data_IF_617436375380
#
_entry.id   IF_617436375380
#
_cell.length_a   1.000
_cell.length_b   1.000
_cell.length_c   1.000
_cell.angle_alpha   90.00
_cell.angle_beta   90.00
_cell.angle_gamma   90.00
#
_symmetry.space_group_name_H-M   'P 1'
#
loop_
_entity.id
_entity.type
_entity.pdbx_description
1 polymer ?
#
# COMPACT_ATOMS: atom_id res chain seq x y z
N UNK A 1 25.67 -23.39 -8.97
CA UNK A 1 26.03 -25.16 -8.30
C UNK A 1 24.89 -26.17 -8.21
N UNK A 2 24.94 -27.02 -8.65
CA UNK A 2 23.59 -28.52 -9.16
C UNK A 2 23.17 -28.47 -8.14
N UNK A 3 23.83 -28.11 -6.48
CA UNK A 3 23.33 -28.47 -5.01
C UNK A 3 22.21 -27.29 -4.82
N UNK A 4 22.89 -25.89 -4.97
CA UNK A 4 21.98 -24.43 -4.78
C UNK A 4 20.79 -24.80 -6.11
N UNK A 5 20.67 -25.33 -7.13
CA UNK A 5 19.68 -25.26 -7.83
C UNK A 5 18.83 -26.20 -7.61
N UNK A 6 18.84 -27.37 -6.54
CA UNK A 6 17.76 -28.00 -6.23
C UNK A 6 17.98 -29.20 -7.05
N UNK A 7 19.24 -29.63 -8.18
CA UNK A 7 19.27 -30.89 -8.82
C UNK A 7 19.59 -31.84 -7.78
N UNK A 8 19.92 -31.79 -6.67
CA UNK A 8 20.03 -32.56 -6.14
C UNK A 8 19.75 -31.99 -4.42
N UNK A 9 18.60 -32.78 -4.05
CA UNK A 9 17.80 -33.20 -2.82
C UNK A 9 18.38 -33.64 -1.15
N UNK A 10 18.32 -33.53 0.18
CA UNK A 10 18.81 -33.86 1.05
C UNK A 10 18.59 -35.36 1.01
N UNK A 11 19.75 -36.22 1.61
CA UNK A 11 19.58 -37.17 1.51
C UNK A 11 20.16 -37.76 0.22
N UNK A 12 20.34 -37.17 -0.92
CA UNK A 12 20.63 -37.91 -1.71
C UNK A 12 22.16 -38.05 -2.16
N UNK A 13 22.56 -39.16 -2.77
CA UNK A 13 23.77 -39.73 -2.54
C UNK A 13 24.70 -39.47 -4.12
N UNK A 14 25.91 -38.61 -3.89
CA UNK A 14 26.44 -38.18 -5.22
C UNK A 14 27.43 -39.15 -5.72
N UNK A 15 27.34 -38.82 -6.85
CA UNK A 15 28.38 -40.39 -7.68
C UNK A 15 29.78 -40.44 -7.03
N UNK A 16 30.26 -41.29 -6.95
CA UNK A 16 31.60 -41.69 -6.55
C UNK A 16 32.71 -40.54 -7.33
N UNK A 17 33.42 -40.07 -6.76
CA UNK A 17 34.55 -38.77 -7.24
C UNK A 17 35.59 -39.31 -8.29
N UNK A 18 35.22 -40.79 -8.62
CA UNK A 18 35.99 -41.51 -10.35
C UNK A 18 35.04 -41.32 -11.49
N UNK A 19 33.68 -41.28 -10.80
CA UNK A 19 32.71 -40.98 -11.94
C UNK A 19 32.36 -39.74 -11.98
N UNK A 20 32.18 -38.48 -11.40
CA UNK A 20 31.94 -37.06 -11.41
C UNK A 20 33.60 -36.51 -12.22
N UNK A 21 34.83 -37.13 -11.68
CA UNK A 21 36.03 -37.06 -12.66
C UNK A 21 35.94 -36.73 -14.22
N UNK A 22 35.32 -38.28 -14.35
CA UNK A 22 35.10 -38.81 -16.10
C UNK A 22 33.99 -37.52 -16.66
N UNK A 23 32.88 -37.20 -15.96
CA UNK A 23 31.60 -36.91 -16.62
C UNK A 23 32.19 -35.02 -16.38
N UNK A 24 32.99 -34.83 -15.60
CA UNK A 24 33.39 -32.84 -15.57
C UNK A 24 34.84 -33.20 -15.94
N UNK A 25 34.84 -33.97 -16.67
CA UNK A 25 36.62 -34.21 -17.47
C UNK A 25 38.15 -33.49 -16.78
N UNK A 26 37.98 -33.95 -15.37
CA UNK A 26 38.86 -33.46 -14.62
C UNK A 26 39.23 -34.35 -13.93
N UNK A 27 40.84 -34.76 -13.04
CA UNK A 27 41.25 -35.27 -12.06
C UNK A 27 40.67 -35.80 -10.95
N UNK A 28 40.13 -36.97 -10.33
CA UNK A 28 39.52 -37.51 -9.07
C UNK A 28 39.97 -36.48 -7.76
N UNK A 29 41.80 -35.93 -7.93
CA UNK A 29 41.80 -35.21 -6.72
C UNK A 29 41.38 -34.01 -6.60
N UNK A 30 40.88 -33.31 -8.25
CA UNK A 30 40.27 -31.63 -8.39
C UNK A 30 38.75 -32.07 -7.74
N UNK A 31 37.99 -33.20 -7.92
CA UNK A 31 37.09 -33.57 -7.85
C UNK A 31 36.49 -33.57 -6.09
N UNK A 32 37.82 -34.43 -5.50
CA UNK A 32 37.27 -34.31 -4.15
C UNK A 32 37.83 -33.20 -3.44
N UNK A 33 38.93 -32.28 -3.76
CA UNK A 33 39.08 -31.16 -3.28
C UNK A 33 38.07 -30.08 -3.38
N UNK A 34 37.27 -30.13 -4.61
CA UNK A 34 35.91 -29.35 -4.72
C UNK A 34 34.58 -29.86 -3.70
N UNK A 35 34.86 -31.65 -3.56
CA UNK A 35 33.48 -32.10 -2.69
C UNK A 35 34.22 -31.32 -1.03
N UNK A 36 35.21 -31.11 -0.56
CA UNK A 36 35.73 -30.96 0.33
C UNK A 36 35.55 -29.79 0.58
N UNK A 37 35.24 -28.67 0.32
CA UNK A 37 35.57 -27.08 0.20
C UNK A 37 33.20 -27.26 0.41
N UNK A 38 32.43 -27.95 -0.46
CA UNK A 38 31.48 -28.04 0.01
C UNK A 38 30.84 -29.22 1.36
N UNK A 39 31.68 -29.81 1.65
CA UNK A 39 31.78 -30.21 3.12
C UNK A 39 32.06 -28.86 4.18
N UNK A 40 32.87 -28.66 4.27
CA UNK A 40 33.31 -27.59 5.03
C UNK A 40 31.88 -26.49 4.94
N UNK A 41 31.63 -25.97 4.18
CA UNK A 41 29.96 -25.19 3.82
C UNK A 41 29.29 -26.11 4.59
N UNK A 42 28.91 -27.00 5.42
CA UNK A 42 28.07 -27.78 5.51
C UNK A 42 26.99 -28.34 4.78
N UNK A 43 27.64 -28.33 3.37
CA UNK A 43 26.64 -28.41 2.39
C UNK A 43 26.09 -30.00 2.18
N UNK A 44 27.62 -31.32 2.40
CA UNK A 44 27.95 -32.38 2.44
C UNK A 44 28.24 -33.14 3.37
N UNK A 45 28.10 -33.97 3.42
CA UNK A 45 28.39 -35.27 5.07
C UNK A 45 29.24 -36.16 3.63
N UNK A 46 30.44 -36.34 3.73
CA UNK A 46 31.57 -37.26 3.37
C UNK A 46 31.74 -38.60 4.82
N UNK A 47 30.98 -39.86 4.72
CA UNK A 47 31.23 -40.85 5.72
C UNK A 47 31.69 -41.92 4.97
N UNK A 48 33.30 -42.59 5.24
CA UNK A 48 33.80 -44.12 5.13
C UNK A 48 31.81 -45.09 4.63
N UNK A 49 32.52 -45.64 3.65
CA UNK A 49 31.53 -46.65 2.94
C UNK A 49 30.31 -46.33 2.26
N UNK A 50 29.64 -45.05 3.19
CA UNK A 50 28.46 -44.66 3.19
C UNK A 50 28.50 -43.63 1.64
N UNK A 51 29.70 -42.82 1.23
CA UNK A 51 29.67 -42.17 0.02
C UNK A 51 30.10 -40.47 0.46
N UNK A 52 28.90 -39.65 -0.26
CA UNK A 52 29.10 -38.24 -0.53
C UNK A 52 27.30 -37.62 -0.46
N UNK A 53 26.92 -37.50 0.78
CA UNK A 53 25.51 -37.55 0.94
C UNK A 53 25.16 -35.91 1.33
N UNK A 54 23.94 -35.21 0.23
CA UNK A 54 23.78 -33.79 0.14
C UNK A 54 23.39 -34.05 1.71
N UNK A 55 23.27 -33.03 2.53
CA UNK A 55 22.78 -33.26 4.17
C UNK A 55 21.96 -31.59 4.76
N UNK A 56 21.89 -30.73 3.70
CA UNK A 56 21.98 -29.41 3.64
C UNK A 56 20.40 -29.36 2.84
N UNK A 57 19.30 -29.28 3.45
CA UNK A 57 17.90 -28.92 2.48
C UNK A 57 18.33 -27.61 1.82
N UNK A 58 19.25 -27.93 0.76
CA UNK A 58 19.15 -26.44 -0.23
C UNK A 58 17.20 -26.51 -0.07
N UNK A 59 16.48 -25.85 1.03
CA UNK A 59 15.73 -25.21 0.02
C UNK A 59 15.92 -24.66 -1.77
N UNK A 60 14.75 -25.06 -2.27
CA UNK A 60 14.86 -24.51 -3.30
C UNK A 60 15.12 -22.77 -3.29
N UNK A 61 15.47 -21.77 -2.54
CA UNK A 61 15.76 -20.68 -2.40
C UNK A 61 16.16 -20.37 -3.58
N UNK A 62 15.35 -19.66 -4.60
CA UNK A 62 15.96 -18.31 -5.62
C UNK A 62 16.82 -17.55 -4.57
N UNK A 63 17.27 -16.63 -5.00
CA UNK A 63 18.55 -16.21 -4.32
C UNK A 63 17.48 -14.57 -3.93
N UNK A 64 17.45 -14.32 -2.77
CA UNK A 64 17.15 -13.17 -2.58
C UNK A 64 17.72 -11.72 -2.72
N UNK A 65 17.21 -11.12 -3.63
CA UNK A 65 17.84 -9.94 -3.55
C UNK A 65 17.59 -8.71 -2.77
N UNK A 66 17.93 -7.32 -2.19
CA UNK A 66 17.92 -6.69 -1.82
C UNK A 66 17.04 -5.29 -2.13
N UNK A 67 16.29 -5.91 -3.40
CA UNK A 67 15.00 -5.31 -3.86
C UNK A 67 13.61 -5.44 -3.63
N UNK A 68 12.95 -4.66 -3.36
CA UNK A 68 11.70 -4.41 -2.98
C UNK A 68 10.82 -4.19 -4.18
N UNK A 69 10.00 -4.81 -4.40
CA UNK A 69 8.82 -3.92 -5.78
C UNK A 69 7.67 -3.33 -5.16
N UNK A 70 7.55 -2.38 -5.98
CA UNK A 70 6.84 -1.27 -5.19
C UNK A 70 5.69 -1.79 -5.94
N UNK A 71 4.50 -2.04 -6.15
CA UNK A 71 3.30 -1.38 -6.66
C UNK A 71 2.26 -0.26 -6.10
N UNK A 72 2.75 1.08 -6.44
CA UNK A 72 2.10 1.94 -5.87
C UNK A 72 2.18 3.23 -6.92
N UNK A 73 1.18 4.31 -7.01
CA UNK A 73 1.79 5.75 -6.96
C UNK A 73 2.97 6.26 -6.89
N UNK A 74 3.74 6.82 -7.18
CA UNK A 74 4.70 7.79 -7.29
C UNK A 74 4.40 9.08 -7.74
N UNK A 75 3.56 9.42 -8.05
CA UNK A 75 2.98 11.16 -8.57
C UNK A 75 1.81 11.72 -7.74
N UNK A 76 1.40 12.76 -7.39
CA UNK A 76 0.09 13.36 -6.80
C UNK A 76 0.88 13.77 -5.41
N UNK A 77 0.38 14.49 -4.75
CA UNK A 77 1.04 15.61 -3.07
C UNK A 77 0.90 14.10 -2.32
N UNK A 78 0.66 12.78 -2.32
CA UNK A 78 0.55 12.08 -1.20
C UNK A 78 1.12 10.83 -2.07
N UNK A 79 1.12 10.50 -2.72
CA UNK A 79 1.43 9.27 -2.86
C UNK A 79 3.15 8.94 -3.59
N UNK A 80 3.46 10.52 -3.77
CA UNK A 80 5.10 10.16 -3.85
C UNK A 80 5.67 10.86 -2.44
N UNK A 81 5.03 11.03 -1.62
CA UNK A 81 5.90 11.34 -0.21
C UNK A 81 5.40 10.40 0.35
N UNK A 82 4.58 9.52 0.36
CA UNK A 82 4.34 7.73 1.00
C UNK A 82 6.19 7.05 0.52
N UNK A 83 5.56 7.28 -1.03
CA UNK A 83 7.00 6.27 -1.75
C UNK A 83 8.31 6.70 -1.58
N UNK A 84 8.48 8.07 -1.07
CA UNK A 84 9.77 8.91 -0.74
C UNK A 84 10.56 8.16 0.41
N UNK A 85 8.74 8.21 1.58
CA UNK A 85 9.55 7.95 2.69
C UNK A 85 9.71 6.62 2.97
N UNK A 86 8.81 5.50 2.17
CA UNK A 86 9.24 4.21 2.26
C UNK A 86 10.58 3.75 1.61
N UNK A 87 11.10 4.27 0.39
CA UNK A 87 12.51 4.18 -0.11
C UNK A 87 13.64 4.93 0.68
N UNK A 88 13.49 6.15 1.73
CA UNK A 88 13.83 5.92 2.69
C UNK A 88 14.11 5.66 3.88
N UNK A 89 13.08 4.54 4.41
CA UNK A 89 13.20 3.55 4.90
C UNK A 89 13.86 2.05 4.71
N UNK A 90 13.54 2.03 3.80
CA UNK A 90 13.97 0.80 2.92
C UNK A 90 15.64 0.95 2.98
N UNK A 91 16.23 1.86 2.49
CA UNK A 91 17.62 2.66 2.60
C UNK A 91 18.24 2.19 3.53
N UNK A 92 18.01 2.75 4.94
CA UNK A 92 18.35 2.64 5.95
C UNK A 92 18.94 1.13 6.25
N UNK A 93 17.94 0.04 5.60
CA UNK A 93 18.55 -1.37 5.69
C UNK A 93 18.96 -2.00 4.64
N UNK A 94 19.53 -1.12 4.14
CA UNK A 94 20.25 -1.75 2.37
C UNK A 94 19.26 -2.35 1.79
N UNK A 95 18.29 -2.03 1.74
CA UNK A 95 17.03 -2.49 0.42
C UNK A 95 17.20 -1.14 -0.32
N UNK A 96 16.12 -1.41 -1.64
CA UNK A 96 16.30 -0.41 -2.81
C UNK A 96 14.75 -0.69 -3.10
N UNK A 97 14.26 0.34 -3.52
CA UNK A 97 12.76 0.42 -4.40
C UNK A 97 12.98 -0.04 -5.62
N UNK A 98 12.07 -0.81 -6.07
CA UNK A 98 11.81 -0.85 -7.60
C UNK A 98 10.71 -0.67 -7.73
N UNK A 99 10.26 0.51 -8.60
CA UNK A 99 8.77 1.37 -8.49
C UNK A 99 8.76 0.80 -10.26
N UNK A 100 6.94 0.41 -10.11
CA UNK A 100 6.42 0.37 -11.59
C UNK A 100 6.31 1.71 -12.21
N UNK A 101 6.23 1.90 -13.03
CA UNK A 101 6.02 2.84 -14.11
C UNK A 101 4.29 3.65 -14.03
N UNK A 102 4.23 4.47 -13.41
CA UNK A 102 2.83 5.05 -13.10
C UNK A 102 1.59 5.39 -14.16
N UNK A 103 2.67 5.90 -15.67
CA UNK A 103 1.86 5.45 -16.90
C UNK A 103 0.97 4.13 -16.81
N UNK A 104 1.76 3.07 -16.77
CA UNK A 104 0.84 1.41 -16.92
C UNK A 104 0.36 0.68 -15.29
N UNK A 105 0.27 1.65 -14.19
CA UNK A 105 -0.02 1.03 -12.94
C UNK A 105 -1.75 0.45 -13.43
N UNK A 106 -2.21 1.43 -14.18
CA UNK A 106 -3.68 0.74 -13.81
C UNK A 106 -4.21 0.16 -15.16
N UNK A 107 -3.03 -0.58 -15.88
CA UNK A 107 -2.73 -1.91 -17.12
C UNK A 107 -2.47 -2.96 -16.57
N UNK A 108 -3.65 -3.80 -15.85
CA UNK A 108 -3.52 -5.21 -15.43
C UNK A 108 -2.27 -6.13 -16.32
N UNK A 109 -2.25 -5.70 -17.47
CA UNK A 109 -0.81 -6.77 -18.02
C UNK A 109 -0.15 -5.83 -17.71
N UNK A 110 -0.09 -4.91 -17.97
CA UNK A 110 1.50 -4.07 -17.55
C UNK A 110 1.96 -4.75 -15.84
N UNK A 111 1.16 -4.45 -14.97
CA UNK A 111 1.43 -4.91 -13.68
C UNK A 111 1.87 -6.55 -13.38
N UNK A 112 0.74 -7.18 -14.33
CA UNK A 112 1.33 -8.37 -13.94
C UNK A 112 2.61 -8.51 -14.47
N UNK A 113 3.24 -8.11 -15.65
CA UNK A 113 3.92 -8.35 -16.28
C UNK A 113 5.60 -7.74 -15.18
N UNK A 114 5.29 -6.48 -14.48
CA UNK A 114 6.33 -6.28 -13.66
C UNK A 114 6.37 -7.12 -12.72
N UNK A 115 5.11 -7.56 -12.07
CA UNK A 115 5.31 -8.29 -10.80
C UNK A 115 5.96 -9.67 -11.48
N UNK A 116 5.40 -10.45 -12.39
CA UNK A 116 6.10 -11.31 -13.07
C UNK A 116 7.77 -11.25 -13.31
N UNK A 117 8.25 -10.56 -13.46
CA UNK A 117 9.32 -10.02 -13.87
C UNK A 117 10.32 -9.84 -12.59
N UNK A 118 9.88 -9.44 -11.75
CA UNK A 118 10.48 -9.69 -10.21
C UNK A 118 10.51 -10.46 -9.71
N UNK A 119 9.95 -11.65 -10.09
CA UNK A 119 10.20 -13.16 -10.04
C UNK A 119 10.57 -14.19 -10.71
N UNK A 120 11.78 -14.38 -10.78
CA UNK A 120 12.18 -15.28 -11.81
C UNK A 120 12.71 -17.26 -11.58
N UNK A 121 13.11 -18.18 -12.02
CA UNK A 121 13.76 -19.09 -11.58
C UNK A 121 15.01 -18.84 -10.35
N UNK A 122 15.25 -18.06 -10.58
CA UNK A 122 16.74 -17.94 -9.66
C UNK A 122 16.90 -16.69 -8.42
N UNK A 123 15.95 -15.48 -9.01
CA UNK A 123 15.99 -14.70 -8.00
C UNK A 123 14.66 -14.41 -7.12
N UNK A 124 14.64 -14.01 -6.60
CA UNK A 124 13.07 -13.01 -6.01
C UNK A 124 13.58 -12.11 -5.06
N UNK A 125 12.67 -10.94 -5.19
CA UNK A 125 13.01 -9.60 -4.58
C UNK A 125 12.40 -9.64 -2.83
N UNK A 126 13.09 -8.69 -1.99
CA UNK A 126 13.31 -9.09 -0.76
C UNK A 126 11.76 -9.37 -0.49
N UNK A 127 10.77 -8.54 -0.98
CA UNK A 127 9.56 -8.64 -0.57
C UNK A 127 9.07 -7.47 -1.60
N UNK A 128 7.42 -7.35 -1.71
CA UNK A 128 6.24 -6.47 -2.05
C UNK A 128 5.59 -5.39 -1.17
N UNK A 129 6.07 -4.06 -1.36
CA UNK A 129 4.96 -3.48 -0.92
C UNK A 129 3.64 -2.73 -1.86
N UNK A 130 2.62 -2.84 -1.68
CA UNK A 130 1.33 -2.53 -2.84
C UNK A 130 0.68 -1.73 -1.56
N UNK A 131 0.49 -0.59 -2.23
CA UNK A 131 -1.10 0.08 -2.29
C UNK A 131 -2.21 -0.58 -2.19
N UNK A 132 -3.35 -0.80 -1.45
CA UNK A 132 -4.51 -1.78 -1.57
C UNK A 132 -5.28 -0.82 -1.96
N UNK A 133 -5.03 0.20 -2.58
CA UNK A 133 -5.78 1.00 -4.01
C UNK A 133 -6.48 -0.30 -4.78
N UNK A 134 -5.56 -0.72 -5.10
CA UNK A 134 -5.95 -1.73 -6.84
C UNK A 134 -6.10 -3.19 -6.19
N UNK A 135 -7.42 -3.39 -6.74
CA UNK A 135 -7.89 -4.22 -7.23
C UNK A 135 -7.08 -5.89 -7.62
N UNK A 136 -6.90 -5.43 -8.73
CA UNK A 136 -5.72 -6.39 -9.60
C UNK A 136 -4.59 -6.83 -9.02
N UNK A 137 -3.42 -6.29 -8.27
CA UNK A 137 -2.40 -6.85 -7.92
C UNK A 137 -3.25 -7.68 -6.43
N UNK A 138 -3.99 -8.00 -5.49
CA UNK A 138 -4.77 -8.76 -4.86
C UNK A 138 -5.13 -9.70 -5.39
N UNK A 139 -5.92 -9.73 -6.45
CA UNK A 139 -6.74 -10.87 -7.18
C UNK A 139 -5.39 -11.59 -7.92
N UNK A 140 -4.44 -11.31 -8.32
CA UNK A 140 -3.88 -11.86 -9.33
C UNK A 140 -2.11 -12.56 -7.58
N UNK A 141 -2.19 -12.20 -7.02
CA UNK A 141 -1.59 -12.51 -6.13
C UNK A 141 -2.26 -13.53 -5.32
N UNK A 142 -3.58 -13.66 -4.65
CA UNK A 142 -4.48 -14.42 -4.37
C UNK A 142 -4.09 -15.51 -5.16
N UNK A 143 -4.18 -15.95 -6.59
CA UNK A 143 -4.43 -16.94 -7.92
C UNK A 143 -2.73 -17.47 -7.67
N UNK A 144 -1.85 -16.82 -7.41
CA UNK A 144 -0.36 -17.24 -7.02
C UNK A 144 0.95 -16.74 -6.33
N UNK A 145 -0.06 -17.48 -5.23
CA UNK A 145 0.71 -17.13 -3.42
C UNK A 145 1.82 -17.85 -3.31
N UNK A 146 2.13 -19.02 -4.29
CA UNK A 146 3.58 -19.67 -4.42
C UNK A 146 4.48 -18.95 -5.05
N UNK A 147 4.21 -18.11 -5.90
CA UNK A 147 5.48 -17.37 -6.23
C UNK A 147 5.81 -16.25 -5.85
N UNK A 148 4.92 -15.67 -4.93
CA UNK A 148 5.41 -14.60 -4.33
C UNK A 148 5.44 -14.28 -2.79
N UNK A 149 6.26 -13.91 -1.86
CA UNK A 149 6.62 -14.11 -0.72
C UNK A 149 6.47 -12.47 -0.16
N UNK A 150 6.43 -12.51 1.68
CA UNK A 150 6.54 -10.94 2.25
C UNK A 150 6.39 -10.53 1.29
N UNK A 151 5.03 -10.53 1.86
CA UNK A 151 4.00 -8.98 1.05
C UNK A 151 3.57 -8.34 1.90
N UNK A 152 3.60 -6.53 1.79
CA UNK A 152 2.80 -6.05 2.64
C UNK A 152 1.86 -4.98 2.16
N UNK A 153 0.62 -5.33 2.24
CA UNK A 153 -0.34 -3.90 1.86
C UNK A 153 -0.29 -3.00 2.89
N UNK A 154 -0.12 -1.51 2.45
CA UNK A 154 -0.29 -0.27 2.38
C UNK A 154 -1.29 0.54 2.19
N UNK A 155 -1.90 1.62 3.32
CA UNK A 155 -2.64 2.73 3.04
C UNK A 155 -4.27 2.25 3.25
N UNK A 156 -3.98 1.32 2.46
CA UNK A 156 -5.78 0.78 1.88
C UNK A 156 -5.92 -0.45 2.02
N UNK A 157 -7.27 -0.74 2.32
CA UNK A 157 -7.46 -2.47 1.54
C UNK A 157 -8.52 -2.56 1.05
N UNK A 158 -9.01 -2.91 0.02
CA UNK A 158 -10.33 -2.96 -0.08
C UNK A 158 -10.87 -4.24 -0.06
N UNK A 159 -10.35 -5.36 -0.30
CA UNK A 159 -10.63 -6.59 -0.55
C UNK A 159 -11.14 -6.86 0.67
N UNK A 160 -12.75 -7.66 0.87
CA UNK A 160 -13.04 -8.04 1.68
C UNK A 160 -12.45 -9.46 2.27
N UNK A 161 -11.50 -9.96 1.55
CA UNK A 161 -10.78 -11.40 2.50
C UNK A 161 -9.71 -10.99 2.26
N UNK A 162 -8.99 -11.76 3.64
CA UNK A 162 -7.41 -10.96 3.85
C UNK A 162 -6.46 -11.74 3.01
N UNK A 163 -5.35 -11.98 2.26
CA UNK A 163 -4.47 -12.75 1.98
C UNK A 163 -3.43 -13.23 3.83
N UNK A 164 -4.11 -14.43 3.95
CA UNK A 164 -2.98 -14.99 5.23
C UNK A 164 -1.56 -15.19 5.92
N UNK A 165 -1.15 -14.80 4.33
CA UNK A 165 0.53 -14.81 4.40
C UNK A 165 1.20 -13.28 4.50
N UNK A 166 0.38 -12.54 3.82
CA UNK A 166 0.53 -10.52 3.85
C UNK A 166 0.19 -9.83 5.54
N UNK A 167 0.69 -9.00 5.30
CA UNK A 167 0.82 -8.08 6.37
C UNK A 167 0.53 -6.88 5.72
N UNK A 168 -0.19 -5.46 7.04
CA UNK A 168 -1.07 -4.89 6.74
C UNK A 168 -0.55 -3.44 7.23
N UNK A 169 0.10 -2.67 6.54
CA UNK A 169 0.22 -1.27 7.15
C UNK A 169 -0.95 -0.30 7.04
N UNK A 170 -2.03 -0.38 7.64
CA UNK A 170 -3.84 0.69 7.20
C UNK A 170 -3.50 1.75 8.28
N UNK A 171 -4.09 3.29 7.37
CA UNK A 171 -4.94 3.88 7.90
C UNK A 171 -6.43 3.86 8.42
N UNK A 172 -6.49 4.27 9.69
CA UNK A 172 -8.08 4.14 10.45
C UNK A 172 -8.33 5.26 9.77
N UNK A 173 -9.38 4.83 8.09
CA UNK A 173 -10.12 5.98 7.75
C UNK A 173 -11.31 6.45 8.31
N UNK A 174 -11.79 5.46 9.07
CA UNK A 174 -12.86 5.47 10.00
C UNK A 174 -12.93 6.97 10.81
N UNK A 175 -11.86 6.55 12.12
CA UNK A 175 -11.46 7.41 12.91
C UNK A 175 -11.02 9.21 11.91
N UNK A 176 -10.56 9.19 10.31
CA UNK A 176 -10.12 10.13 9.94
C UNK A 176 -11.62 11.15 9.23
N UNK A 177 -12.58 10.56 9.50
CA UNK A 177 -13.97 10.69 9.37
C UNK A 177 -14.80 11.59 10.41
N UNK A 178 -14.72 10.38 11.20
CA UNK A 178 -15.08 10.95 12.81
C UNK A 178 -14.53 11.94 13.38
N UNK A 179 -13.12 12.07 13.30
CA UNK A 179 -12.38 13.33 13.98
C UNK A 179 -12.80 14.76 13.10
N UNK A 180 -13.06 14.55 11.73
CA UNK A 180 -13.76 15.91 11.37
C UNK A 180 -15.20 16.26 11.19
N UNK A 181 -15.66 15.09 11.29
CA UNK A 181 -17.06 15.66 11.64
C UNK A 181 -17.20 15.92 13.30
N UNK A 182 -16.50 15.27 14.17
CA UNK A 182 -16.63 15.80 15.51
C UNK A 182 -15.74 17.48 15.79
N UNK A 183 -15.04 17.18 14.81
CA UNK A 183 -14.46 19.01 14.72
C UNK A 183 -15.90 20.17 14.29
N UNK A 184 -16.07 19.66 13.20
CA UNK A 184 -17.62 20.68 12.44
C UNK A 184 -18.52 21.21 13.56
N UNK A 185 -18.79 19.66 14.33
CA UNK A 185 -19.94 19.77 15.23
C UNK A 185 -19.57 20.79 16.11
N UNK A 186 -18.30 20.39 17.12
CA UNK A 186 -18.16 21.08 18.28
C UNK A 186 -17.79 22.23 17.87
N UNK A 187 -17.78 23.02 16.85
CA UNK A 187 -17.63 24.65 16.26
C UNK A 187 -19.23 24.75 16.37
N UNK A 188 -19.85 24.32 16.46
CA UNK A 188 -21.52 24.67 16.27
C UNK A 188 -22.32 24.07 14.83
N UNK A 189 -21.41 23.69 13.71
CA UNK A 189 -21.80 23.27 12.40
C UNK A 189 -23.00 21.95 12.53
N UNK A 190 -24.28 22.10 11.79
CA UNK A 190 -25.44 21.58 11.81
C UNK A 190 -25.58 20.83 10.59
N UNK A 191 -25.29 21.69 9.88
CA UNK A 191 -25.63 21.00 8.01
C UNK A 191 -24.13 21.22 7.35
N UNK A 192 -24.00 20.07 7.43
CA UNK A 192 -22.50 19.42 7.47
C UNK A 192 -22.76 18.60 5.81
N UNK A 193 -21.67 18.55 5.14
CA UNK A 193 -21.15 17.99 3.77
C UNK A 193 -20.17 17.09 3.90
N UNK A 194 -20.03 15.86 3.37
CA UNK A 194 -19.10 14.81 3.17
C UNK A 194 -18.63 14.40 1.60
N UNK A 195 -17.87 14.60 1.60
CA UNK A 195 -17.42 14.69 -0.44
C UNK A 195 -16.62 13.94 -0.85
N UNK A 196 -16.60 12.61 -1.65
CA UNK A 196 -15.90 11.80 -1.58
C UNK A 196 -16.60 11.80 -3.40
N UNK A 197 -15.32 11.69 -4.42
CA UNK A 197 -15.49 11.51 -5.80
C UNK A 197 -14.76 10.06 -6.06
N UNK A 198 -15.39 8.99 -6.46
CA UNK A 198 -14.51 8.31 -7.19
C UNK A 198 -13.56 8.77 -8.37
N UNK A 199 -12.04 8.42 -8.35
CA UNK A 199 -10.89 8.25 -9.31
C UNK A 199 -10.96 8.02 -10.30
N UNK A 200 -11.78 6.96 -10.67
CA UNK A 200 -12.23 6.52 -12.04
C UNK A 200 -13.93 6.62 -12.07
N UNK A 201 -14.58 7.05 -12.70
CA UNK A 201 -16.15 6.35 -12.66
C UNK A 201 -16.57 5.40 -13.64
N UNK A 202 -15.68 5.03 -14.23
CA UNK A 202 -15.69 4.01 -15.02
C UNK A 202 -15.29 2.48 -14.78
N UNK A 203 -14.76 2.35 -13.18
CA UNK A 203 -14.23 1.51 -12.70
C UNK A 203 -14.54 1.54 -11.79
N UNK A 204 -15.75 0.43 -11.52
CA UNK A 204 -16.48 0.88 -9.54
C UNK A 204 -15.64 0.44 -8.57
N UNK A 205 -14.12 0.92 -8.43
CA UNK A 205 -13.25 0.21 -7.50
C UNK A 205 -13.31 1.92 -7.06
N UNK A 206 -14.56 1.93 -5.84
CA UNK A 206 -14.35 2.56 -4.29
C UNK A 206 -13.08 2.49 -3.70
N UNK A 207 -11.86 3.18 -4.00
CA UNK A 207 -11.37 3.61 -2.65
C UNK A 207 -11.90 3.12 -1.12
N UNK A 208 -11.95 1.97 -0.35
CA UNK A 208 -12.38 1.55 0.74
C UNK A 208 -11.77 2.77 1.67
N UNK A 209 -10.72 3.65 1.63
CA UNK A 209 -10.87 5.11 1.85
C UNK A 209 -11.97 5.62 1.74
N UNK A 210 -12.58 6.09 0.86
CA UNK A 210 -13.70 7.13 0.81
C UNK A 210 -14.79 6.42 1.47
N UNK A 211 -15.01 5.47 1.01
CA UNK A 211 -16.21 4.62 2.28
C UNK A 211 -16.46 4.64 3.43
N UNK A 212 -15.11 4.28 3.95
CA UNK A 212 -14.67 4.72 5.79
C UNK A 212 -14.15 6.09 6.00
N UNK A 213 -13.83 6.76 5.63
CA UNK A 213 -14.09 8.59 6.22
C UNK A 213 -15.76 8.61 6.03
N UNK A 214 -16.09 8.59 5.15
CA UNK A 214 -18.41 8.67 4.69
C UNK A 214 -18.67 7.62 5.80
N UNK A 215 -18.44 6.61 6.33
CA UNK A 215 -18.91 5.62 7.39
C UNK A 215 -18.49 6.19 8.38
N UNK A 216 -17.49 6.78 9.01
CA UNK A 216 -16.76 7.43 10.07
C UNK A 216 -18.06 8.63 10.43
N UNK A 217 -17.67 9.91 9.70
CA UNK A 217 -18.81 10.66 9.24
C UNK A 217 -19.76 11.00 9.82
N UNK A 218 -20.57 9.78 8.70
CA UNK A 218 -22.14 9.68 9.46
C UNK A 218 -22.23 9.02 10.74
N UNK A 219 -21.69 7.77 11.46
CA UNK A 219 -21.78 7.84 12.72
C UNK A 219 -21.47 8.92 13.61
N UNK A 220 -20.52 9.50 13.70
CA UNK A 220 -20.59 10.59 14.44
C UNK A 220 -21.66 11.88 14.25
N UNK A 221 -21.89 12.41 13.06
CA UNK A 221 -23.28 12.96 12.57
C UNK A 221 -24.09 12.16 13.46
N UNK A 222 -24.87 11.54 13.11
CA UNK A 222 -25.86 10.24 13.92
C UNK A 222 -25.94 10.67 15.44
N UNK A 223 -24.64 10.31 16.19
CA UNK A 223 -24.06 10.17 17.23
C UNK A 223 -25.00 11.39 18.36
N UNK A 224 -24.66 13.02 17.32
CA UNK A 224 -24.67 13.83 17.69
C UNK A 224 -26.08 14.28 17.62
N UNK A 225 -27.17 13.19 17.13
CA UNK A 225 -28.07 13.99 16.68
C UNK A 225 -28.51 14.65 15.04
N UNK A 226 -27.72 14.50 14.46
CA UNK A 226 -27.56 15.78 13.22
C UNK A 226 -28.04 14.50 12.11
N UNK A 227 -28.84 15.01 11.53
CA UNK A 227 -29.36 14.30 10.27
C UNK A 227 -28.78 14.68 9.26
N UNK A 228 -28.07 13.52 8.57
CA UNK A 228 -26.70 13.42 7.70
C UNK A 228 -27.41 12.66 6.78
N UNK A 229 -27.64 12.98 5.50
CA UNK A 229 -27.49 12.40 4.13
C UNK A 229 -26.56 11.81 3.54
N UNK A 230 -26.15 10.61 3.28
CA UNK A 230 -25.55 9.80 2.11
C UNK A 230 -25.56 10.07 0.63
N UNK A 231 -27.03 10.99 0.06
CA UNK A 231 -27.25 10.59 -1.07
C UNK A 231 -26.26 11.42 -2.22
N UNK A 232 -25.57 12.88 -1.82
CA UNK A 232 -24.87 12.99 -2.56
C UNK A 232 -23.61 12.58 -2.99
N UNK A 233 -22.84 11.71 -1.77
CA UNK A 233 -22.26 11.27 -1.99
C UNK A 233 -22.43 9.72 -2.79
N UNK A 234 -23.57 8.83 -2.84
CA UNK A 234 -24.09 7.81 -3.45
C UNK A 234 -24.18 8.56 -4.92
N UNK A 235 -24.96 9.93 -5.74
CA UNK A 235 -24.92 10.10 -6.57
C UNK A 235 -23.91 10.43 -7.49
N UNK A 236 -22.94 11.25 -6.65
CA UNK A 236 -21.21 11.27 -7.43
C UNK A 236 -20.78 9.52 -7.42
N UNK A 237 -20.95 8.88 -6.61
CA UNK A 237 -20.45 7.48 -6.86
C UNK A 237 -20.95 6.76 -8.61
N UNK A 238 -22.09 6.93 -8.45
CA UNK A 238 -23.06 6.80 -9.98
C UNK A 238 -22.36 7.44 -11.14
N UNK A 239 -21.80 8.46 -10.69
CA UNK A 239 -21.16 9.26 -11.79
C UNK A 239 -21.97 10.70 -12.33
N UNK A 240 -22.68 11.10 -11.89
CA UNK A 240 -23.34 12.36 -11.37
C UNK A 240 -22.21 13.12 -11.40
N UNK A 241 -22.51 14.69 -12.71
CA UNK A 241 -21.32 15.22 -12.54
C UNK A 241 -21.46 15.89 -11.16
N UNK A 242 -20.03 16.30 -10.75
CA UNK A 242 -19.77 17.07 -9.57
C UNK A 242 -20.75 18.50 -9.56
N UNK A 243 -20.00 19.55 -10.49
CA UNK A 243 -20.82 20.72 -10.37
C UNK A 243 -22.36 20.79 -10.21
N UNK A 244 -23.43 19.78 -10.61
CA UNK A 244 -24.55 19.91 -10.67
C UNK A 244 -25.13 19.08 -9.06
N UNK A 245 -24.03 18.58 -8.93
CA UNK A 245 -24.84 17.29 -7.63
C UNK A 245 -24.26 18.36 -6.25
N UNK A 246 -23.12 18.57 -6.40
CA UNK A 246 -22.86 19.31 -5.39
C UNK A 246 -22.92 20.87 -5.10
N UNK A 247 -23.81 21.63 -6.12
CA UNK A 247 -23.58 22.96 -6.81
C UNK A 247 -25.43 22.97 -6.18
N UNK A 248 -25.88 21.74 -6.34
CA UNK A 248 -27.47 22.01 -5.69
C UNK A 248 -28.00 22.04 -4.66
N UNK A 249 -26.76 21.60 -3.66
CA UNK A 249 -26.77 21.59 -2.14
C UNK A 249 -26.65 23.18 -2.08
N UNK A 250 -26.16 24.41 -2.58
CA UNK A 250 -25.66 25.86 -2.57
C UNK A 250 -26.96 26.31 -2.78
N UNK A 251 -28.34 25.85 -3.33
CA UNK A 251 -29.24 26.11 -4.04
C UNK A 251 -30.20 26.79 -2.66
N UNK A 252 -30.18 25.70 -1.85
CA UNK A 252 -31.71 25.53 -0.86
C UNK A 252 -31.13 26.37 0.54
N UNK A 253 -32.56 26.69 1.04
CA UNK A 253 -32.13 27.65 2.18
C UNK A 253 -31.01 26.81 3.21
N UNK A 254 -30.99 25.66 3.42
CA UNK A 254 -30.23 24.91 4.29
C UNK A 254 -28.98 24.02 3.80
N UNK A 255 -28.38 25.16 3.06
CA UNK A 255 -27.35 24.75 2.52
C UNK A 255 -26.27 24.48 3.60
N UNK A 256 -24.78 23.59 3.35
CA UNK A 256 -23.88 22.84 3.90
C UNK A 256 -22.93 24.40 4.76
N UNK A 257 -22.93 24.40 5.90
CA UNK A 257 -22.10 25.51 6.67
C UNK A 257 -20.68 24.78 6.31
N UNK A 258 -20.08 24.07 6.18
CA UNK A 258 -19.26 23.07 6.85
C UNK A 258 -18.97 21.74 5.55
N UNK A 259 -17.67 21.51 4.89
CA UNK A 259 -17.56 20.66 4.25
C UNK A 259 -15.93 19.50 4.65
N UNK A 260 -16.05 18.45 4.83
CA UNK A 260 -15.18 17.23 4.61
C UNK A 260 -15.30 16.83 3.64
N UNK A 261 -13.73 17.00 3.13
CA UNK A 261 -13.79 16.49 1.45
C UNK A 261 -12.55 15.09 1.87
N UNK A 262 -12.58 14.49 1.56
CA UNK A 262 -11.68 13.22 0.90
C UNK A 262 -10.34 13.34 0.53
N UNK A 263 -9.79 14.62 -0.11
CA UNK A 263 -8.22 15.17 -0.18
C UNK A 263 -8.17 16.63 -0.25
N UNK A 264 -7.25 17.18 0.00
CA UNK A 264 -6.75 18.54 0.39
C UNK A 264 -6.64 19.02 -1.55
N UNK A 265 -6.18 18.14 -2.86
CA UNK A 265 -5.51 18.53 -3.90
C UNK A 265 -7.35 18.77 -4.47
N UNK A 266 -8.32 17.75 -4.23
CA UNK A 266 -9.93 17.75 -4.19
C UNK A 266 -10.40 18.96 -3.95
N UNK A 267 -10.37 19.41 -2.34
CA UNK A 267 -10.79 20.93 -2.32
C UNK A 267 -10.34 22.18 -3.37
N UNK A 268 -8.78 22.28 -3.38
CA UNK A 268 -8.31 23.20 -3.80
C UNK A 268 -8.43 23.13 -5.61
N UNK A 269 -9.12 22.18 -6.26
CA UNK A 269 -9.17 21.89 -7.22
C UNK A 269 -10.69 22.24 -7.58
N UNK A 270 -11.38 21.54 -6.91
CA UNK A 270 -12.70 21.72 -7.14
C UNK A 270 -13.96 22.08 -6.33
N UNK A 271 -13.67 22.09 -5.02
CA UNK A 271 -14.92 22.54 -4.18
C UNK A 271 -14.46 24.16 -3.81
N UNK A 272 -13.12 25.08 -3.78
CA UNK A 272 -13.44 26.06 -3.73
C UNK A 272 -13.49 27.02 -4.80
N UNK A 273 -13.34 26.53 -6.64
CA UNK A 273 -13.81 27.04 -7.31
C UNK A 273 -15.71 27.00 -7.49
N UNK A 274 -15.80 25.79 -7.03
CA UNK A 274 -17.51 25.99 -7.05
C UNK A 274 -18.31 26.48 -5.86
N UNK A 275 -17.49 26.83 -5.09
CA UNK A 275 -17.91 27.86 -3.58
C UNK A 275 -18.13 29.13 -4.28
N UNK A 276 -16.81 29.82 -4.68
CA UNK A 276 -16.46 30.92 -5.55
C UNK A 276 -17.50 31.36 -6.68
N UNK A 277 -17.81 30.55 -7.15
CA UNK A 277 -18.72 30.55 -8.37
C UNK A 277 -19.90 30.78 -8.04
N UNK A 278 -20.31 30.37 -6.81
CA UNK A 278 -21.62 30.67 -6.13
C UNK A 278 -21.69 31.79 -5.71
N UNK A 279 -20.38 32.92 -5.44
CA UNK A 279 -20.60 33.57 -4.66
C UNK A 279 -20.45 33.72 -3.14
N UNK A 280 -19.92 32.79 -2.03
CA UNK A 280 -19.65 31.83 -1.19
C UNK A 280 -18.06 32.04 -1.05
N UNK A 281 -17.48 32.42 0.17
CA UNK A 281 -16.02 32.86 0.54
C UNK A 281 -15.59 31.42 0.89
N UNK A 282 -14.71 30.80 0.50
CA UNK A 282 -14.40 29.35 1.35
C UNK A 282 -13.45 29.93 2.74
N UNK A 283 -13.75 28.80 3.87
CA UNK A 283 -13.52 29.26 4.74
C UNK A 283 -14.00 30.29 5.64
N UNK A 284 -14.91 31.53 5.01
CA UNK A 284 -15.68 32.12 5.90
C UNK A 284 -17.06 31.97 5.70
N UNK A 285 -17.99 31.67 4.47
CA UNK A 285 -19.15 31.43 4.34
C UNK A 285 -19.21 29.61 4.64
N UNK A 286 -17.98 28.92 4.31
CA UNK A 286 -18.36 27.41 4.44
C UNK A 286 -17.17 26.98 4.85
N UNK A 287 -16.85 26.62 6.17
CA UNK A 287 -15.90 26.27 6.70
C UNK A 287 -15.31 24.73 5.94
N UNK A 288 -14.08 24.37 5.44
CA UNK A 288 -13.64 22.97 4.75
C UNK A 288 -12.76 22.87 5.65
N UNK A 289 -12.55 21.14 5.60
CA UNK A 289 -11.50 20.09 6.26
C UNK A 289 -11.00 19.02 5.19
N UNK A 290 -9.61 18.93 5.01
CA UNK A 290 -9.22 17.80 3.88
C UNK A 290 -8.82 17.01 4.40
N UNK A 291 -8.09 16.07 3.77
CA UNK A 291 -7.40 14.66 3.97
C UNK A 291 -6.40 14.98 3.30
N UNK A 292 -4.82 14.37 4.15
CA UNK A 292 -3.84 14.18 3.83
C UNK A 292 -2.65 15.00 4.11
N UNK A 293 -3.17 16.42 4.50
CA UNK A 293 -2.39 17.20 5.30
C UNK A 293 -1.27 17.98 4.57
N UNK A 294 -1.66 18.17 3.39
CA UNK A 294 -0.72 18.53 2.21
C UNK A 294 -0.98 20.17 2.23
N UNK A 295 0.61 20.66 1.46
CA UNK A 295 0.66 22.02 0.79
C UNK A 295 -0.40 22.88 0.65
N UNK A 296 -1.10 22.47 -0.09
CA UNK A 296 -2.62 22.79 -0.41
C UNK A 296 -3.45 23.22 0.69
N UNK A 297 -3.58 22.40 1.67
CA UNK A 297 -4.06 22.82 3.21
C UNK A 297 -3.41 24.07 4.07
N UNK A 298 -2.09 24.15 3.86
CA UNK A 298 -1.53 25.28 4.16
C UNK A 298 -1.62 26.46 3.54
N UNK A 299 -1.49 26.46 2.09
CA UNK A 299 -1.50 27.70 1.56
C UNK A 299 -3.08 28.39 1.58
N UNK A 300 -3.98 27.43 1.01
CA UNK A 300 -5.82 27.65 1.56
C UNK A 300 -6.43 27.70 2.42
N UNK A 301 -5.21 27.92 3.77
CA UNK A 301 -5.93 28.07 5.16
C UNK A 301 -6.69 26.95 6.04
N UNK A 302 -7.05 25.77 5.37
CA UNK A 302 -8.24 25.06 5.31
C UNK A 302 -8.06 23.98 6.90
N UNK A 303 -8.11 23.29 7.34
CA UNK A 303 -8.18 22.20 8.04
C UNK A 303 -7.50 20.52 7.39
N UNK A 304 -6.62 20.06 7.88
CA UNK A 304 -6.80 18.63 7.63
C UNK A 304 -6.24 17.50 8.45
N UNK A 305 -6.93 16.39 7.27
CA UNK A 305 -6.51 15.16 8.61
C UNK A 305 -4.50 14.52 7.93
N UNK A 306 -4.05 14.57 8.89
CA UNK A 306 -2.30 13.97 8.70
C UNK A 306 -3.11 12.07 8.93
N UNK A 307 -2.95 11.64 7.49
CA UNK A 307 -2.54 10.30 7.88
C UNK A 307 -0.91 9.88 8.32
N UNK A 308 -0.40 10.34 8.38
CA UNK A 308 1.40 10.08 8.86
C UNK A 308 2.16 9.22 7.94
N UNK A 309 2.56 9.77 6.68
CA UNK A 309 3.07 9.16 6.20
C UNK A 309 4.32 8.23 6.45
N UNK A 310 4.74 9.36 7.59
CA UNK A 310 5.99 8.11 7.77
C UNK A 310 6.07 7.22 8.76
N UNK A 311 4.51 7.11 9.77
CA UNK A 311 4.38 6.27 10.36
C UNK A 311 3.85 5.19 9.28
N UNK A 312 3.48 5.01 8.56
CA UNK A 312 2.80 4.33 7.68
C UNK A 312 4.20 3.41 6.84
N UNK A 313 5.03 4.24 6.42
CA UNK A 313 6.56 3.98 5.61
C UNK A 313 7.07 2.98 6.81
N UNK A 314 7.42 3.66 7.78
CA UNK A 314 7.84 2.72 9.32
C UNK A 314 7.28 1.47 9.36
N UNK A 315 6.02 1.47 9.05
CA UNK A 315 5.17 0.59 9.36
C UNK A 315 5.57 -0.62 8.84
N UNK A 316 5.46 0.03 6.99
CA UNK A 316 5.42 -0.83 5.74
C UNK A 316 6.72 -1.97 6.03
N UNK A 317 7.74 -1.12 6.10
CA UNK A 317 9.34 -1.60 5.97
C UNK A 317 9.20 -2.38 7.16
N UNK A 318 8.79 -1.90 8.52
CA UNK A 318 9.33 -3.31 9.82
C UNK A 318 8.28 -4.50 9.63
N UNK A 319 7.04 -4.26 9.17
CA UNK A 319 6.73 -5.39 8.73
C UNK A 319 7.38 -6.08 7.55
N UNK A 320 7.73 -5.29 6.47
CA UNK A 320 8.81 -6.22 5.56
C UNK A 320 9.62 -7.20 6.38
N UNK A 321 10.42 -6.21 7.12
CA UNK A 321 11.56 -7.01 7.47
C UNK A 321 11.74 -7.79 8.37
N UNK A 322 10.33 -7.90 9.18
CA UNK A 322 9.93 -9.11 10.44
C UNK A 322 10.70 -8.50 11.97
N UNK A 323 10.62 -7.13 11.46
CA UNK A 323 11.16 -6.61 12.45
C UNK A 323 10.32 -6.41 13.88
N UNK A 324 8.63 -6.60 13.63
CA UNK A 324 7.79 -6.80 14.13
C UNK A 324 7.10 -8.27 13.81
N UNK A 325 6.60 -8.78 15.31
CA UNK A 325 5.42 -10.02 15.12
C UNK A 325 4.53 -9.72 14.57
N UNK A 326 4.14 -8.46 14.55
CA UNK A 326 2.49 -8.14 14.16
C UNK A 326 2.21 -8.34 12.58
N UNK A 327 1.10 -8.93 12.49
CA UNK A 327 0.76 -8.87 10.80
C UNK A 327 -0.54 -7.68 10.59
N UNK A 328 -0.69 -6.78 11.71
CA UNK A 328 -1.43 -5.48 10.97
C UNK A 328 -1.10 -4.56 11.97
N UNK A 329 -0.50 -3.16 11.09
CA UNK A 329 -0.77 -2.26 12.44
C UNK A 329 -1.56 -1.29 11.45
N UNK A 330 -2.42 -0.59 12.69
CA UNK A 330 -2.88 0.82 12.10
C UNK A 330 -2.63 1.91 12.45
N UNK A 331 -3.04 2.74 11.79
CA UNK A 331 -1.73 3.85 11.77
C UNK A 331 -3.17 4.40 11.79
N UNK A 332 -3.04 5.59 13.19
CA UNK A 332 -4.29 6.28 13.70
C UNK A 332 -3.44 7.36 12.85
N UNK A 333 -4.61 8.37 12.35
CA UNK A 333 -4.95 9.99 11.69
C UNK A 333 -5.02 10.99 12.80
N UNK A 334 -4.94 12.06 12.45
CA UNK A 334 -4.96 13.05 13.35
C UNK A 334 -5.35 14.39 12.79
N UNK A 335 -6.05 15.28 13.06
CA UNK A 335 -6.89 16.57 12.85
C UNK A 335 -5.91 18.05 12.62
N UNK A 336 -5.16 18.19 11.98
CA UNK A 336 -4.54 19.76 12.10
C UNK A 336 -5.53 20.57 11.71
N UNK A 337 -5.79 21.19 12.90
CA UNK A 337 -6.64 22.30 12.85
C UNK A 337 -5.71 23.58 12.60
N UNK A 338 -6.02 24.44 11.18
CA UNK A 338 -6.17 25.73 10.72
C UNK A 338 -7.14 26.32 10.86
N UNK A 339 -6.50 27.89 11.31
CA UNK A 339 -7.24 28.64 11.80
C UNK A 339 -8.24 29.80 10.72
N UNK A 340 -9.38 29.25 11.64
CA UNK A 340 -10.54 30.59 11.24
C UNK A 340 -10.94 30.41 12.49
N UNK A 341 -10.85 31.93 13.47
CA UNK A 341 -11.63 32.29 14.71
C UNK A 341 -12.95 32.63 13.73
N UNK A 342 -14.02 31.88 13.29
CA UNK A 342 -15.29 32.47 13.28
C UNK A 342 -16.02 33.34 14.47
#
# INVERSE_FOLDING_TARGET
MQIESGAFKKGDKLFPDEKLALEYKVNSRTIAAGLNILVEEGLLERAPRRGTIVIKETVKGKSVTNAVAMVMLSKGDVFSDISLKISKELGKRKLFPVLINESVITDEHCVKNYMDSMVDESHRPYGFIIDGIYEFPFSYLKSNLERFENIVFINQYHHPEKIKSARYALVDFVTAGKLAAKHLISRGHRNLACLAIPENPNTAHWSSMQINIMTGFAEECQSAGIKFSDEVFWKLIKGAPFDSTVGALFKEKDRPTAIFAYSDSFIRSSVIPLLESKGLKPMKDVELIGCYNTHHAEECGFSSICIHEEKIAEAAVKLLTGETVEKSILVKPELVVRGTKF
#
